data_IF_758953688707
#
_entry.id   IF_758953688707
#
_cell.length_a   1.000
_cell.length_b   1.000
_cell.length_c   1.000
_cell.angle_alpha   90.00
_cell.angle_beta   90.00
_cell.angle_gamma   90.00
#
_symmetry.space_group_name_H-M   'P 1'
#
loop_
_entity.id
_entity.type
_entity.pdbx_description
1 polymer ?
#
# COMPACT_ATOMS: atom_id res chain seq x y z
N UNK A 1 27.51 22.84 -56.31
CA UNK A 1 26.68 24.00 -55.16
C UNK A 1 26.15 22.96 -54.35
N UNK A 2 25.65 21.93 -54.65
CA UNK A 2 24.40 21.55 -53.04
C UNK A 2 25.25 20.90 -52.15
N UNK A 3 26.56 20.40 -52.30
CA UNK A 3 27.10 19.98 -51.52
C UNK A 3 27.93 20.44 -50.39
N UNK A 4 28.48 21.69 -51.17
CA UNK A 4 29.14 23.13 -50.39
C UNK A 4 28.37 23.64 -49.43
N UNK A 5 27.30 23.89 -49.76
CA UNK A 5 26.15 24.73 -48.53
C UNK A 5 25.95 23.74 -47.51
N UNK A 6 25.75 22.56 -47.67
CA UNK A 6 25.47 21.33 -46.63
C UNK A 6 26.59 21.35 -45.94
N UNK A 7 28.07 21.91 -46.12
CA UNK A 7 29.02 21.57 -45.41
C UNK A 7 29.10 23.04 -44.56
N UNK A 8 29.39 24.30 -45.28
CA UNK A 8 29.00 25.59 -44.48
C UNK A 8 27.75 25.28 -43.19
N UNK A 9 26.55 24.73 -43.54
CA UNK A 9 25.60 24.76 -42.79
C UNK A 9 26.17 23.70 -41.31
N UNK A 10 26.86 22.70 -41.67
CA UNK A 10 26.91 22.03 -40.71
C UNK A 10 28.08 22.48 -39.44
N UNK A 11 29.30 22.86 -40.42
CA UNK A 11 30.13 23.52 -39.66
C UNK A 11 29.88 25.05 -38.72
N UNK A 12 28.69 25.32 -39.04
CA UNK A 12 27.97 26.24 -38.57
C UNK A 12 27.38 26.34 -36.99
N UNK A 13 26.58 25.21 -37.73
CA UNK A 13 25.69 24.45 -36.39
C UNK A 13 26.74 23.99 -35.32
N UNK A 14 27.89 23.30 -35.56
CA UNK A 14 29.21 22.50 -35.19
C UNK A 14 30.05 23.70 -33.89
N UNK A 15 30.11 24.91 -34.25
CA UNK A 15 30.89 26.24 -33.89
C UNK A 15 29.92 26.63 -33.02
N UNK A 16 28.29 27.08 -32.88
CA UNK A 16 27.53 27.84 -32.24
C UNK A 16 27.16 26.79 -31.43
N UNK A 17 27.32 25.24 -31.43
CA UNK A 17 27.23 24.27 -30.01
C UNK A 17 28.67 24.10 -29.22
N UNK A 18 29.14 24.27 -30.06
CA UNK A 18 30.66 24.40 -29.00
C UNK A 18 30.90 25.67 -28.37
N UNK A 19 30.32 26.87 -28.76
CA UNK A 19 30.52 28.34 -28.13
C UNK A 19 29.59 28.79 -27.09
N UNK A 20 28.30 27.50 -26.91
CA UNK A 20 26.83 27.61 -26.09
C UNK A 20 27.28 26.69 -24.99
N UNK A 21 27.93 25.60 -25.20
CA UNK A 21 28.50 24.56 -24.68
C UNK A 21 29.52 25.07 -23.40
N UNK A 22 31.02 25.94 -23.71
CA UNK A 22 31.75 26.83 -23.21
C UNK A 22 30.91 28.17 -22.35
N UNK A 23 30.02 28.57 -22.77
CA UNK A 23 29.47 29.84 -22.00
C UNK A 23 28.80 28.92 -21.14
N UNK A 24 27.83 28.02 -21.31
CA UNK A 24 26.96 27.20 -20.21
C UNK A 24 27.78 26.47 -18.96
N UNK A 25 29.05 25.39 -19.79
CA UNK A 25 30.34 25.31 -18.38
C UNK A 25 30.67 26.70 -17.50
N UNK A 26 30.74 27.92 -17.94
CA UNK A 26 31.35 29.16 -17.46
C UNK A 26 30.37 28.91 -16.78
N UNK A 27 29.03 29.57 -16.20
CA UNK A 27 28.16 30.05 -15.98
C UNK A 27 27.68 29.10 -14.82
N UNK A 28 27.86 27.86 -15.10
CA UNK A 28 27.23 26.65 -13.88
C UNK A 28 28.43 26.51 -13.19
N UNK A 29 29.96 26.99 -13.51
CA UNK A 29 31.06 26.97 -12.41
C UNK A 29 31.03 28.45 -11.52
N UNK A 30 30.16 29.62 -11.80
CA UNK A 30 30.28 30.53 -11.47
C UNK A 30 29.17 30.23 -10.42
N UNK A 31 27.89 30.00 -10.87
CA UNK A 31 27.07 30.05 -9.60
C UNK A 31 27.21 29.43 -8.53
N UNK A 32 26.96 30.45 -7.32
CA UNK A 32 27.41 30.28 -6.23
C UNK A 32 26.44 29.30 -5.03
N UNK A 33 24.86 29.16 -5.82
CA UNK A 33 23.65 29.37 -5.30
C UNK A 33 22.69 27.87 -5.93
N UNK A 34 22.53 27.05 -5.37
CA UNK A 34 21.56 25.98 -6.13
C UNK A 34 20.36 26.79 -7.09
N UNK A 35 20.03 27.49 -6.60
CA UNK A 35 18.86 27.50 -7.46
C UNK A 35 19.33 28.51 -8.49
N UNK A 36 20.33 29.22 -8.87
CA UNK A 36 21.06 29.78 -9.52
C UNK A 36 21.90 29.13 -10.77
N UNK A 37 21.72 27.99 -10.40
CA UNK A 37 22.77 26.98 -11.06
C UNK A 37 21.87 26.18 -11.40
N UNK A 38 20.43 25.56 -11.03
CA UNK A 38 19.22 25.42 -11.34
C UNK A 38 18.65 26.06 -12.73
N UNK A 39 18.39 27.59 -12.28
CA UNK A 39 18.14 28.22 -13.69
C UNK A 39 18.92 28.02 -14.72
N UNK A 40 20.39 28.49 -14.42
CA UNK A 40 21.44 27.87 -15.79
C UNK A 40 21.25 27.22 -16.51
N UNK A 41 20.86 25.88 -15.78
CA UNK A 41 21.23 24.38 -16.29
C UNK A 41 19.27 24.30 -17.30
N UNK A 42 18.60 24.62 -16.68
CA UNK A 42 17.01 24.65 -17.17
C UNK A 42 16.82 25.32 -18.35
N UNK A 43 17.69 26.50 -18.60
CA UNK A 43 17.52 27.38 -19.39
C UNK A 43 18.37 26.96 -20.75
N UNK A 44 19.21 26.34 -20.32
CA UNK A 44 20.05 25.77 -21.57
C UNK A 44 19.44 24.25 -22.01
N UNK A 45 18.66 23.32 -21.26
CA UNK A 45 18.41 22.24 -20.84
C UNK A 45 18.45 20.98 -22.32
N UNK A 46 17.79 21.96 -23.21
CA UNK A 46 17.41 21.47 -24.76
C UNK A 46 18.61 21.08 -25.23
N UNK A 47 19.10 22.26 -25.08
CA UNK A 47 20.25 22.39 -26.33
C UNK A 47 21.90 21.76 -25.91
N UNK A 48 21.58 20.85 -24.58
CA UNK A 48 23.27 20.31 -23.77
C UNK A 48 23.15 19.11 -24.33
N UNK A 49 24.40 18.69 -24.35
CA UNK A 49 24.83 16.64 -24.37
C UNK A 49 24.90 16.42 -23.64
N UNK A 50 25.16 15.04 -23.39
CA UNK A 50 24.82 14.41 -22.39
C UNK A 50 25.56 14.34 -21.32
N UNK A 51 26.69 14.76 -22.40
CA UNK A 51 27.94 15.08 -20.83
C UNK A 51 27.65 16.69 -20.33
N UNK A 52 27.50 17.45 -20.65
CA UNK A 52 27.10 18.53 -20.25
C UNK A 52 26.16 18.60 -19.33
N UNK A 53 24.93 17.97 -19.37
CA UNK A 53 23.46 17.62 -18.37
C UNK A 53 24.12 17.16 -17.43
N UNK A 54 24.73 16.00 -17.11
CA UNK A 54 25.97 15.12 -16.18
C UNK A 54 26.84 16.44 -15.43
N UNK A 55 27.56 17.15 -16.61
CA UNK A 55 28.36 18.34 -15.84
C UNK A 55 27.28 19.39 -14.79
N UNK A 56 26.22 19.45 -15.57
CA UNK A 56 25.65 20.70 -14.73
C UNK A 56 24.87 20.09 -13.40
N UNK A 57 23.89 18.93 -13.64
CA UNK A 57 23.52 18.41 -12.74
C UNK A 57 24.88 17.92 -11.54
N UNK A 58 25.58 17.11 -11.83
CA UNK A 58 27.03 17.29 -10.65
C UNK A 58 27.47 17.79 -10.08
N UNK A 59 27.22 19.84 -10.45
CA UNK A 59 27.66 21.22 -9.79
C UNK A 59 26.35 21.24 -9.04
N UNK A 60 24.94 21.07 -9.39
CA UNK A 60 23.92 21.16 -8.53
C UNK A 60 23.73 20.33 -7.22
N UNK A 61 24.49 18.88 -7.71
CA UNK A 61 25.29 18.30 -6.51
C UNK A 61 26.08 18.86 -5.53
N UNK A 62 27.04 19.44 -6.25
CA UNK A 62 28.02 19.88 -5.17
C UNK A 62 27.23 21.16 -4.84
N UNK A 63 26.98 21.87 -4.46
CA UNK A 63 25.96 23.45 -4.41
C UNK A 63 24.87 22.51 -3.05
N UNK A 64 24.20 21.88 -3.19
CA UNK A 64 23.33 20.94 -2.49
C UNK A 64 23.76 20.35 -1.54
N UNK A 65 24.71 19.81 -1.32
CA UNK A 65 25.89 18.94 -0.46
C UNK A 65 27.39 20.50 0.32
N UNK A 66 26.94 20.85 -0.17
CA UNK A 66 28.02 21.97 0.37
C UNK A 66 27.27 22.89 1.33
N UNK A 67 25.39 23.25 1.19
CA UNK A 67 24.83 23.59 2.14
C UNK A 67 24.38 22.65 3.03
N UNK A 68 24.46 20.96 2.35
CA UNK A 68 23.69 19.87 3.59
C UNK A 68 24.85 19.49 4.42
N UNK A 69 26.22 19.49 4.23
CA UNK A 69 27.39 19.39 4.76
C UNK A 69 27.36 20.15 5.75
N UNK A 70 27.39 21.68 5.98
CA UNK A 70 27.20 22.83 6.05
C UNK A 70 26.42 22.85 7.88
N UNK A 71 25.11 22.55 7.65
CA UNK A 71 24.14 22.86 8.51
C UNK A 71 24.29 21.59 9.41
N UNK A 72 24.24 20.38 8.55
CA UNK A 72 24.45 19.21 9.31
C UNK A 72 25.87 18.62 10.06
N UNK A 73 27.09 19.54 9.80
CA UNK A 73 28.57 19.85 10.75
C UNK A 73 27.97 20.53 12.36
N UNK A 74 26.93 21.88 11.84
CA UNK A 74 26.53 22.52 13.09
C UNK A 74 25.63 21.44 13.89
N UNK A 75 24.75 20.72 13.62
CA UNK A 75 24.14 19.66 14.43
C UNK A 75 24.66 18.54 15.08
N UNK A 76 25.66 18.19 14.13
CA UNK A 76 26.71 16.98 14.70
C UNK A 76 27.37 18.04 15.62
N UNK A 77 27.73 18.79 15.86
CA UNK A 77 28.62 19.45 16.91
C UNK A 77 27.98 19.84 18.15
N UNK A 78 26.39 20.35 17.75
CA UNK A 78 25.75 20.58 19.36
C UNK A 78 25.72 19.24 19.55
N UNK A 79 24.67 18.23 18.57
CA UNK A 79 24.74 16.88 19.61
C UNK A 79 26.01 16.03 20.63
N UNK A 80 27.46 16.40 20.12
CA UNK A 80 28.34 16.23 20.88
C UNK A 80 29.20 17.14 21.55
N UNK A 81 28.70 18.34 21.59
CA UNK A 81 29.43 19.70 22.52
C UNK A 81 27.97 19.61 23.50
N UNK A 82 26.82 19.55 23.49
CA UNK A 82 25.67 19.80 23.89
C UNK A 82 25.72 21.58 24.01
N UNK A 83 25.90 21.94 22.82
CA UNK A 83 25.79 22.96 22.60
C UNK A 83 24.39 23.34 22.01
N UNK A 84 24.16 24.62 21.78
CA UNK A 84 22.47 24.63 20.84
C UNK A 84 23.09 25.63 20.01
N UNK A 85 24.04 25.90 19.22
CA UNK A 85 24.58 26.96 17.77
C UNK A 85 23.36 26.86 17.10
N UNK A 86 22.48 27.54 16.43
CA UNK A 86 21.58 27.65 15.66
C UNK A 86 22.11 27.04 14.10
N UNK A 87 21.10 26.39 13.62
CA UNK A 87 21.17 25.29 12.13
C UNK A 87 19.98 25.57 11.46
N UNK A 88 19.87 25.89 9.93
CA UNK A 88 19.14 25.93 9.15
C UNK A 88 18.69 24.57 8.83
N UNK A 89 17.67 23.82 9.98
CA UNK A 89 17.31 22.69 9.63
C UNK A 89 16.57 22.12 8.30
N UNK A 90 15.43 23.09 7.98
CA UNK A 90 14.60 23.18 6.80
C UNK A 90 15.56 22.89 5.57
N UNK A 91 16.55 23.87 5.67
CA UNK A 91 17.20 24.33 4.54
C UNK A 91 18.25 22.97 3.84
N UNK A 92 18.57 22.31 5.22
CA UNK A 92 19.64 21.16 5.28
C UNK A 92 18.57 19.82 4.76
N UNK A 93 17.28 19.95 4.94
CA UNK A 93 16.33 18.61 4.64
C UNK A 93 16.11 19.19 2.96
N UNK A 94 15.98 20.52 2.81
CA UNK A 94 15.82 20.73 1.32
C UNK A 94 17.28 20.64 0.39
N UNK A 95 18.23 20.79 1.08
CA UNK A 95 19.53 20.41 0.40
C UNK A 95 19.62 18.82 0.49
N UNK A 96 19.27 18.11 1.34
CA UNK A 96 19.74 16.91 0.99
C UNK A 96 18.53 16.13 -0.10
N UNK A 97 17.72 16.75 0.20
CA UNK A 97 16.44 16.17 -0.96
C UNK A 97 17.05 16.54 -2.46
N UNK A 98 17.39 17.73 -2.70
CA UNK A 98 17.87 18.62 -3.89
C UNK A 98 19.32 17.83 -4.75
N UNK A 99 19.97 17.15 -3.80
CA UNK A 99 21.39 16.53 -3.50
C UNK A 99 21.10 15.39 -4.33
N UNK A 100 19.90 14.40 -3.92
CA UNK A 100 19.55 13.38 -4.38
C UNK A 100 19.00 13.37 -5.77
N UNK A 101 17.78 14.30 -5.60
CA UNK A 101 17.26 14.01 -6.85
C UNK A 101 18.56 14.27 -8.33
N UNK A 102 18.88 15.60 -8.07
CA UNK A 102 20.69 15.98 -8.96
C UNK A 102 20.98 14.80 -9.31
N UNK A 103 21.91 13.99 -7.72
CA UNK A 103 22.56 12.93 -8.28
C UNK A 103 21.73 11.92 -9.21
N UNK A 104 20.62 11.52 -9.06
CA UNK A 104 20.03 10.35 -9.66
C UNK A 104 20.18 10.69 -11.29
N UNK A 105 19.20 12.55 -11.31
CA UNK A 105 19.48 12.94 -12.38
C UNK A 105 20.87 12.97 -13.65
N UNK A 106 21.92 13.31 -12.97
CA UNK A 106 23.68 13.48 -12.69
C UNK A 106 23.81 12.08 -13.14
N UNK A 107 23.94 10.53 -12.40
CA UNK A 107 24.00 9.61 -13.24
C UNK A 107 23.18 9.07 -14.76
N UNK A 108 21.98 9.17 -14.53
CA UNK A 108 21.19 9.00 -15.79
C UNK A 108 22.04 9.65 -16.66
N UNK A 109 22.43 10.64 -16.63
CA UNK A 109 23.03 11.21 -17.92
C UNK A 109 24.88 10.93 -18.33
N UNK A 110 24.81 10.73 -16.88
CA UNK A 110 26.57 10.30 -16.92
C UNK A 110 26.47 8.80 -17.62
N UNK A 111 25.82 7.74 -17.55
CA UNK A 111 25.57 6.67 -18.17
C UNK A 111 25.20 6.81 -19.64
N UNK A 112 24.80 7.81 -20.17
CA UNK A 112 24.51 7.55 -21.67
C UNK A 112 26.09 8.04 -22.58
N UNK A 113 26.02 7.65 -24.11
CA UNK A 113 27.15 7.63 -24.85
C UNK A 113 27.69 8.88 -25.22
N UNK A 114 28.95 9.61 -24.77
CA UNK A 114 29.45 10.67 -25.23
C UNK A 114 29.52 11.43 -26.65
N UNK A 115 30.11 12.54 -27.03
CA UNK A 115 30.15 12.66 -28.24
C UNK A 115 30.76 11.75 -29.03
N UNK A 116 31.50 10.88 -28.25
CA UNK A 116 32.59 9.70 -29.17
C UNK A 116 31.66 8.52 -29.58
N UNK A 117 30.39 8.25 -28.83
CA UNK A 117 29.82 6.92 -28.91
C UNK A 117 30.06 6.28 -27.51
N UNK A 118 30.86 6.58 -27.01
CA UNK A 118 31.35 5.78 -25.65
C UNK A 118 30.92 5.88 -24.45
N UNK A 119 29.90 5.42 -23.44
CA UNK A 119 29.91 5.05 -22.08
C UNK A 119 30.76 5.03 -21.03
N UNK A 120 31.05 6.71 -20.93
CA UNK A 120 32.49 6.41 -19.86
C UNK A 120 31.99 7.37 -18.72
N UNK A 121 31.25 6.81 -17.57
CA UNK A 121 30.74 7.41 -16.43
C UNK A 121 31.81 8.38 -15.07
N UNK A 122 31.73 9.50 -14.99
CA UNK A 122 32.47 9.86 -14.41
C UNK A 122 32.10 9.72 -12.97
N UNK A 123 30.76 10.51 -12.56
CA UNK A 123 30.05 11.32 -11.18
C UNK A 123 29.79 10.12 -10.67
N UNK A 124 29.29 8.66 -10.65
CA UNK A 124 27.78 7.64 -10.34
C UNK A 124 29.04 7.48 -9.11
N UNK A 125 30.05 7.05 -8.67
CA UNK A 125 30.86 6.23 -7.45
C UNK A 125 30.75 7.21 -6.25
N UNK A 126 31.11 8.49 -7.07
CA UNK A 126 31.44 9.37 -5.84
C UNK A 126 30.21 10.23 -5.46
N UNK A 127 29.22 10.10 -6.57
CA UNK A 127 27.70 10.96 -5.82
C UNK A 127 27.14 9.63 -5.03
N UNK A 128 27.31 8.78 -5.58
CA UNK A 128 26.78 7.48 -4.46
C UNK A 128 26.97 7.41 -3.27
N UNK A 129 28.81 7.48 -3.15
CA UNK A 129 28.54 7.82 -1.96
C UNK A 129 28.72 8.53 -0.72
N UNK A 130 29.32 10.38 -1.26
CA UNK A 130 29.02 10.96 -0.81
C UNK A 130 27.52 11.65 -0.44
N UNK A 131 26.35 11.43 -1.41
CA UNK A 131 24.94 11.37 -0.98
C UNK A 131 24.17 9.98 0.04
N UNK A 132 24.99 9.12 0.56
CA UNK A 132 24.49 8.49 1.65
C UNK A 132 24.11 8.92 2.70
N UNK A 133 24.75 10.29 3.27
CA UNK A 133 24.47 11.03 4.51
C UNK A 133 23.26 11.37 4.69
N UNK A 134 23.35 12.09 2.92
CA UNK A 134 21.94 13.16 2.61
C UNK A 134 20.60 12.09 2.65
N UNK A 135 21.14 11.50 1.90
CA UNK A 135 19.82 9.61 2.24
C UNK A 135 19.24 9.53 2.98
N UNK A 136 20.46 9.38 4.32
CA UNK A 136 19.85 8.71 5.55
C UNK A 136 19.14 9.97 6.32
N UNK A 137 19.46 11.37 6.26
CA UNK A 137 19.15 12.31 7.05
C UNK A 137 17.22 12.58 6.89
N UNK A 138 16.83 11.89 5.77
CA UNK A 138 15.55 12.11 5.06
C UNK A 138 14.67 11.00 5.69
N UNK A 139 15.05 9.89 6.36
CA UNK A 139 14.56 8.98 7.17
C UNK A 139 14.03 9.82 8.36
N UNK A 140 15.26 9.66 9.38
CA UNK A 140 14.70 11.04 10.70
C UNK A 140 13.62 12.07 10.18
N UNK A 141 14.24 12.84 8.81
CA UNK A 141 13.29 14.06 8.32
C UNK A 141 11.86 13.76 8.23
N UNK A 142 11.62 12.75 7.75
CA UNK A 142 10.72 12.28 7.16
C UNK A 142 9.59 12.29 8.91
N UNK A 143 10.19 11.20 9.62
CA UNK A 143 9.54 10.97 10.85
C UNK A 143 9.50 12.23 11.61
N UNK A 144 9.46 13.24 11.53
CA UNK A 144 9.91 14.52 12.18
C UNK A 144 8.57 14.92 11.49
N UNK A 145 8.29 15.24 10.30
CA UNK A 145 7.80 15.89 9.40
C UNK A 145 6.45 15.43 9.75
N UNK A 146 6.42 13.85 9.47
CA UNK A 146 5.22 13.04 9.80
C UNK A 146 4.32 13.18 11.30
N UNK A 147 5.12 13.67 12.20
CA UNK A 147 4.77 13.74 13.99
C UNK A 147 4.16 15.25 13.84
N UNK A 148 4.96 16.13 12.78
CA UNK A 148 4.24 17.06 12.92
C UNK A 148 2.95 17.35 11.75
N UNK A 149 2.48 16.42 11.50
CA UNK A 149 1.22 16.36 10.21
C UNK A 149 1.94 17.15 9.35
N UNK A 150 2.98 17.16 8.96
CA UNK A 150 3.30 17.96 7.43
C UNK A 150 3.60 16.56 6.71
N UNK A 151 2.65 16.33 6.48
CA UNK A 151 2.17 14.86 5.26
C UNK A 151 3.21 14.90 3.86
N UNK A 152 2.94 16.23 3.37
CA UNK A 152 3.48 16.33 1.93
C UNK A 152 5.04 16.40 2.08
N UNK A 153 5.52 17.33 3.05
CA UNK A 153 6.90 17.48 3.20
C UNK A 153 7.42 15.46 3.72
N UNK A 154 6.45 15.36 4.70
CA UNK A 154 6.86 13.90 5.02
C UNK A 154 7.11 12.48 4.12
N UNK A 155 6.19 12.65 2.83
CA UNK A 155 5.94 11.59 1.55
C UNK A 155 7.05 11.90 1.01
N UNK A 156 7.31 13.46 0.82
CA UNK A 156 8.83 13.63 -0.02
C UNK A 156 10.19 12.77 0.30
N UNK A 157 10.65 13.10 1.62
CA UNK A 157 11.35 12.95 2.37
C UNK A 157 11.43 10.99 2.64
N UNK A 158 10.36 11.03 3.28
CA UNK A 158 10.51 9.13 2.81
C UNK A 158 10.44 8.39 1.59
N UNK A 159 9.43 9.16 0.70
CA UNK A 159 9.80 8.33 -0.50
C UNK A 159 10.87 8.47 -1.52
N UNK A 160 11.33 10.00 -1.41
CA UNK A 160 13.11 9.69 -1.88
C UNK A 160 14.24 8.87 -0.98
N UNK A 161 13.85 8.65 0.19
CA UNK A 161 14.66 7.45 0.52
C UNK A 161 13.80 6.04 0.04
N UNK A 162 12.93 5.79 0.11
CA UNK A 162 12.47 4.62 -0.52
C UNK A 162 13.07 4.30 -2.06
N UNK A 163 12.80 5.42 -2.83
CA UNK A 163 12.55 5.33 -4.12
C UNK A 163 14.41 5.29 -4.38
N UNK A 164 15.45 6.20 -4.07
CA UNK A 164 16.66 5.72 -4.00
C UNK A 164 17.21 4.93 -3.98
N UNK A 165 16.73 3.70 -3.18
CA UNK A 165 17.45 2.25 -3.36
C UNK A 165 17.63 1.83 -4.31
N UNK A 166 16.54 1.61 -5.17
CA UNK A 166 16.26 1.29 -6.43
C UNK A 166 16.91 1.77 -7.67
N UNK A 167 17.72 3.13 -7.25
CA UNK A 167 18.06 3.69 -8.20
C UNK A 167 19.30 3.10 -8.96
N UNK A 168 19.80 3.38 -9.91
CA UNK A 168 20.81 3.04 -10.70
C UNK A 168 22.08 3.38 -10.10
N UNK A 169 22.30 4.85 -9.67
CA UNK A 169 23.14 5.31 -9.12
C UNK A 169 24.07 4.85 -7.77
N UNK A 170 22.83 3.91 -7.10
CA UNK A 170 23.07 3.44 -5.75
C UNK A 170 23.61 1.50 -5.97
N UNK A 171 23.46 1.02 -7.19
CA UNK A 171 23.40 0.10 -7.68
C UNK A 171 24.18 -0.98 -6.90
N UNK A 172 25.42 -0.17 -7.16
CA UNK A 172 26.85 -0.92 -6.55
C UNK A 172 26.86 -0.58 -4.59
N UNK A 173 25.59 -0.04 -4.49
CA UNK A 173 25.69 0.18 -2.44
C UNK A 173 25.41 -1.26 -1.93
N UNK A 174 25.60 -1.06 -0.89
CA UNK A 174 25.44 -2.25 0.16
C UNK A 174 24.01 -1.69 1.16
N UNK A 175 23.08 -2.46 0.61
CA UNK A 175 21.98 -1.95 1.63
C UNK A 175 21.21 -2.72 2.57
N UNK A 176 22.48 -4.38 2.19
CA UNK A 176 21.75 -5.40 3.26
C UNK A 176 21.68 -4.98 4.77
N UNK A 177 22.03 -4.22 5.27
CA UNK A 177 21.69 -4.07 6.72
C UNK A 177 20.57 -3.18 6.76
N UNK A 178 20.00 -2.26 5.93
CA UNK A 178 18.57 -1.56 6.02
C UNK A 178 17.36 -2.99 6.25
N UNK A 179 17.30 -3.28 7.77
CA UNK A 179 16.50 -4.26 7.87
C UNK A 179 15.03 -3.27 7.86
N UNK A 180 14.96 -2.28 8.31
CA UNK A 180 14.02 -1.43 8.43
C UNK A 180 13.15 -0.97 7.22
N UNK A 181 13.88 -1.11 5.92
CA UNK A 181 13.37 -0.46 4.68
C UNK A 181 11.79 -0.80 3.95
N UNK A 182 11.00 -1.55 4.66
CA UNK A 182 9.93 -2.02 4.41
C UNK A 182 8.79 -0.79 5.35
N UNK A 183 9.29 -1.00 6.47
CA UNK A 183 8.79 0.04 7.95
C UNK A 183 8.87 1.79 7.38
N UNK A 184 10.22 2.09 6.60
CA UNK A 184 9.91 3.63 5.64
C UNK A 184 9.17 3.12 5.05
N UNK A 185 8.99 2.13 3.96
CA UNK A 185 8.26 2.52 2.81
C UNK A 185 6.54 2.44 3.13
N UNK A 186 6.20 1.28 4.35
CA UNK A 186 5.22 1.70 5.03
C UNK A 186 4.69 3.14 5.80
N UNK A 187 5.77 4.12 6.51
CA UNK A 187 5.50 5.35 6.72
C UNK A 187 5.80 6.49 5.10
N UNK A 188 6.05 6.12 4.02
CA UNK A 188 6.32 6.47 3.01
C UNK A 188 4.18 6.43 2.06
N UNK A 189 3.78 5.44 2.41
CA UNK A 189 2.81 5.10 2.11
C UNK A 189 1.52 5.49 3.28
N UNK A 190 1.46 5.69 4.26
CA UNK A 190 1.18 6.76 5.29
C UNK A 190 0.89 8.09 5.02
N UNK A 191 2.31 8.47 4.65
CA UNK A 191 2.09 10.17 4.64
C UNK A 191 1.32 10.52 3.18
N UNK A 192 1.92 9.82 2.29
CA UNK A 192 1.39 9.92 1.20
C UNK A 192 -0.48 9.75 0.89
N UNK A 193 -1.18 8.78 1.92
CA UNK A 193 -2.35 8.74 1.82
C UNK A 193 -3.11 9.65 2.47
N UNK A 194 -2.08 10.51 3.73
CA UNK A 194 -2.59 11.44 4.75
C UNK A 194 -2.59 12.87 3.34
N UNK A 195 -1.11 13.01 2.57
CA UNK A 195 -1.25 14.20 2.04
C UNK A 195 -2.57 13.60 0.58
N UNK A 196 -3.22 13.07 0.98
CA UNK A 196 -4.28 12.71 -0.66
C UNK A 196 -3.29 12.32 -2.30
N UNK A 197 -2.26 12.04 -2.12
CA UNK A 197 -1.46 11.31 -3.39
C UNK A 197 -1.83 10.32 -3.11
N UNK A 198 -3.13 9.08 -3.38
CA UNK A 198 -3.51 7.39 -3.67
C UNK A 198 -2.40 6.99 -4.36
N UNK A 199 -1.97 7.69 -5.59
CA UNK A 199 -1.28 7.01 -6.39
C UNK A 199 0.50 6.46 -5.74
N UNK A 200 0.56 7.44 -5.32
CA UNK A 200 2.14 7.43 -4.10
C UNK A 200 1.60 6.35 -2.91
N UNK A 201 0.62 6.66 -2.52
CA UNK A 201 0.74 5.60 -1.29
C UNK A 201 -0.02 4.20 -1.83
N UNK A 202 -0.33 3.90 -2.83
CA UNK A 202 -0.41 2.60 -3.21
C UNK A 202 0.90 1.87 -3.76
N UNK A 203 1.43 2.87 -4.36
CA UNK A 203 2.90 2.49 -4.75
C UNK A 203 3.95 2.05 -3.79
N UNK A 204 3.75 2.50 -2.47
CA UNK A 204 4.55 2.48 -1.49
C UNK A 204 4.25 0.96 -0.36
N UNK A 205 2.83 1.27 -0.56
CA UNK A 205 2.26 0.09 0.42
C UNK A 205 2.33 -0.96 -0.54
N UNK A 206 2.62 -1.42 -1.80
CA UNK A 206 3.03 -2.86 -2.60
C UNK A 206 4.06 -2.84 -2.41
N UNK A 207 5.43 -2.34 -1.73
CA UNK A 207 6.70 -2.71 -1.27
C UNK A 207 6.44 -3.54 -0.37
N UNK A 208 5.55 -3.62 0.79
CA UNK A 208 4.84 -4.09 2.15
C UNK A 208 4.86 -5.56 1.94
N UNK A 209 4.51 -5.90 0.52
CA UNK A 209 3.24 -6.66 0.58
C UNK A 209 3.60 -8.34 1.18
N UNK A 210 4.75 -8.61 1.32
CA UNK A 210 5.77 -9.66 1.97
C UNK A 210 6.16 -9.26 2.80
N UNK A 211 6.02 -8.35 3.59
CA UNK A 211 6.50 -8.34 5.29
C UNK A 211 5.64 -8.70 6.48
N UNK A 212 6.19 -9.04 7.15
CA UNK A 212 5.56 -10.27 8.21
C UNK A 212 4.72 -9.22 9.06
N UNK A 213 5.38 -7.92 9.45
CA UNK A 213 4.60 -6.85 10.47
C UNK A 213 3.67 -5.87 9.54
N UNK A 214 4.40 -5.21 8.54
CA UNK A 214 3.78 -3.97 7.42
C UNK A 214 2.50 -4.65 6.77
N UNK A 215 2.33 -5.67 6.50
CA UNK A 215 1.81 -6.21 4.81
C UNK A 215 0.35 -6.06 5.00
N UNK A 216 -0.45 -6.53 6.38
CA UNK A 216 -1.76 -5.82 6.25
C UNK A 216 -1.92 -4.50 6.44
N UNK A 217 -1.28 -3.96 7.37
CA UNK A 217 -1.64 -2.48 7.33
C UNK A 217 -1.68 -1.68 6.10
N UNK A 218 -0.56 -2.03 5.39
CA UNK A 218 0.18 -1.39 3.86
C UNK A 218 -1.15 -2.08 2.87
N UNK A 219 -1.77 -3.29 3.13
CA UNK A 219 -2.68 -3.45 2.38
C UNK A 219 -4.11 -2.49 2.70
N UNK A 220 -4.81 -1.90 3.63
CA UNK A 220 -5.67 -1.22 4.11
C UNK A 220 -5.50 0.06 3.43
N UNK A 221 -4.21 0.47 3.73
CA UNK A 221 -3.75 2.02 3.05
C UNK A 221 -3.65 1.79 1.60
N UNK A 222 -3.58 0.96 0.54
CA UNK A 222 -3.92 0.15 -0.94
C UNK A 222 -5.25 0.26 -0.89
N UNK A 223 -6.08 -0.28 -0.30
CA UNK A 223 -7.46 -0.16 -0.94
C UNK A 223 -8.36 0.87 -0.29
N UNK A 224 -7.85 1.64 0.44
CA UNK A 224 -8.81 3.00 0.91
C UNK A 224 -8.02 4.02 -0.18
N UNK A 225 -6.83 4.04 -0.35
CA UNK A 225 -6.33 5.21 -1.94
C UNK A 225 -7.22 4.45 -2.47
N UNK A 226 -7.65 3.34 -2.92
CA UNK A 226 -8.48 3.00 -4.49
C UNK A 226 -9.55 3.26 -3.79
N UNK A 227 -10.26 3.06 -2.87
CA UNK A 227 -11.48 3.76 -2.40
C UNK A 227 -11.80 5.14 -2.29
N UNK A 228 -10.55 5.97 -2.14
CA UNK A 228 -10.68 7.28 -1.73
C UNK A 228 -10.86 8.12 -3.25
N UNK A 229 -10.68 7.58 -4.34
CA UNK A 229 -10.53 7.88 -6.06
C UNK A 229 -11.79 7.20 -6.28
N UNK A 230 -12.59 6.91 -5.75
CA UNK A 230 -14.17 6.85 -6.30
C UNK A 230 -15.24 8.01 -6.53
N UNK A 231 -14.97 8.84 -7.59
CA UNK A 231 -16.32 10.14 -7.67
C UNK A 231 -17.05 10.28 -8.72
N UNK A 232 -16.54 8.59 -9.79
CA UNK A 232 -17.45 8.98 -10.80
C UNK A 232 -17.86 7.27 -11.08
N UNK A 233 -18.78 7.07 -11.84
CA UNK A 233 -19.21 5.80 -12.37
C UNK A 233 -17.94 5.10 -13.14
N UNK A 234 -17.09 5.80 -13.69
CA UNK A 234 -16.04 5.29 -14.42
C UNK A 234 -15.15 5.03 -13.62
N UNK A 235 -14.88 5.83 -12.30
CA UNK A 235 -13.96 5.26 -11.47
C UNK A 235 -14.38 3.74 -10.87
N UNK A 236 -15.62 3.75 -10.68
CA UNK A 236 -16.37 2.35 -9.97
C UNK A 236 -16.06 1.77 -10.73
N UNK A 237 -16.12 1.48 -12.04
CA UNK A 237 -15.58 0.56 -12.91
C UNK A 237 -14.21 0.09 -13.09
N UNK A 238 -13.53 1.14 -12.93
CA UNK A 238 -11.97 1.09 -13.02
C UNK A 238 -11.43 0.02 -11.60
N UNK A 239 -12.10 0.30 -10.34
CA UNK A 239 -11.64 0.04 -9.50
C UNK A 239 -12.33 -1.82 -9.04
N UNK A 240 -13.57 -2.22 -9.85
CA UNK A 240 -13.15 -2.99 -10.07
C UNK A 240 -12.53 -4.12 -10.98
N UNK A 241 -12.00 -3.33 -11.92
CA UNK A 241 -11.09 -3.71 -13.18
C UNK A 241 -9.58 -3.76 -12.44
N UNK A 242 -9.48 -2.79 -11.02
CA UNK A 242 -8.01 -3.29 -10.95
C UNK A 242 -8.11 -4.23 -9.68
N UNK A 243 -9.22 -4.43 -8.78
CA UNK A 243 -9.49 -5.61 -7.78
C UNK A 243 -9.59 -6.78 -8.53
N UNK A 244 -10.05 -7.11 -9.85
CA UNK A 244 -9.96 -8.44 -10.58
C UNK A 244 -8.68 -8.51 -11.08
N UNK A 245 -8.12 -7.49 -11.14
CA UNK A 245 -6.37 -8.06 -11.71
C UNK A 245 -5.44 -8.42 -10.85
N UNK A 246 -6.01 -7.21 -9.64
CA UNK A 246 -5.30 -7.61 -8.06
C UNK A 246 -5.77 -9.08 -7.65
N UNK A 247 -6.80 -9.64 -7.40
CA UNK A 247 -7.19 -10.80 -7.21
C UNK A 247 -6.77 -11.98 -8.30
N UNK A 248 -6.45 -11.74 -9.47
CA UNK A 248 -6.03 -12.59 -10.92
C UNK A 248 -5.08 -13.12 -10.22
N UNK A 249 -3.94 -12.10 -10.17
CA UNK A 249 -2.39 -12.25 -9.95
C UNK A 249 -2.41 -12.92 -8.14
N UNK A 250 -3.06 -12.52 -7.82
CA UNK A 250 -2.91 -13.10 -5.83
C UNK A 250 -4.12 -13.99 -5.49
N UNK A 251 -5.08 -14.69 -5.82
CA UNK A 251 -6.42 -15.32 -6.13
C UNK A 251 -6.38 -15.93 -4.54
N UNK A 252 -5.38 -16.62 -3.31
CA UNK A 252 -5.60 -16.40 -2.35
C UNK A 252 -5.55 -15.91 -0.92
N UNK A 253 -5.67 -14.21 -1.79
CA UNK A 253 -5.71 -13.23 -1.21
C UNK A 253 -7.07 -13.16 -0.37
N UNK A 254 -7.77 -13.28 0.75
CA UNK A 254 -9.03 -13.04 1.27
C UNK A 254 -9.21 -11.31 1.20
N UNK A 255 -8.48 -10.43 1.19
CA UNK A 255 -9.12 -9.19 1.34
C UNK A 255 -9.47 -8.72 -0.16
N UNK A 256 -8.26 -9.34 -1.23
CA UNK A 256 -8.87 -8.84 -2.74
C UNK A 256 -10.04 -9.76 -3.05
N UNK A 257 -10.53 -11.06 -2.69
CA UNK A 257 -11.54 -12.07 -2.74
C UNK A 257 -12.69 -11.30 -1.77
N UNK A 258 -12.62 -10.97 -0.73
CA UNK A 258 -13.69 -9.88 0.16
C UNK A 258 -14.09 -8.93 -0.80
N UNK A 259 -13.82 -7.56 -1.41
CA UNK A 259 -13.37 -6.81 -1.84
C UNK A 259 -14.48 -7.01 -2.96
N UNK A 260 -13.69 -7.82 -4.07
CA UNK A 260 -14.92 -8.35 -4.54
C UNK A 260 -16.42 -8.68 -4.82
N UNK A 261 -16.44 -9.27 -3.54
CA UNK A 261 -17.71 -9.29 -3.41
C UNK A 261 -18.35 -9.10 -2.23
N UNK A 262 -17.88 -7.77 -1.71
CA UNK A 262 -18.11 -6.23 -1.21
C UNK A 262 -19.22 -5.56 -2.55
N UNK A 263 -18.02 -5.57 -3.55
CA UNK A 263 -18.31 -4.68 -4.95
C UNK A 263 -19.86 -5.24 -5.33
N UNK A 264 -19.23 -6.33 -5.65
CA UNK A 264 -20.87 -7.11 -6.27
C UNK A 264 -21.71 -7.08 -5.37
N UNK A 265 -22.02 -7.09 -4.19
CA UNK A 265 -22.96 -6.84 -3.39
C UNK A 265 -23.95 -5.21 -3.61
N UNK A 266 -22.38 -4.53 -3.48
CA UNK A 266 -22.84 -2.76 -3.70
C UNK A 266 -23.80 -2.50 -4.83
N UNK A 267 -23.07 -3.29 -5.98
CA UNK A 267 -23.61 -3.53 -6.90
C UNK A 267 -24.95 -4.36 -7.65
N UNK A 268 -25.48 -4.96 -6.65
CA UNK A 268 -26.58 -5.97 -6.64
C UNK A 268 -26.45 -7.01 -7.62
N UNK A 269 -25.26 -6.91 -8.49
CA UNK A 269 -24.54 -8.27 -9.45
C UNK A 269 -24.39 -9.47 -8.30
N UNK A 270 -25.66 -10.16 -8.11
CA UNK A 270 -25.53 -11.24 -7.29
C UNK A 270 -25.26 -12.34 -8.25
N UNK A 271 -25.44 -12.78 -9.72
CA UNK A 271 -24.69 -13.89 -10.04
C UNK A 271 -23.09 -13.52 -10.39
N UNK A 272 -22.32 -12.44 -10.59
CA UNK A 272 -21.03 -12.15 -10.53
C UNK A 272 -20.42 -12.37 -8.95
N UNK A 273 -21.06 -12.28 -8.10
CA UNK A 273 -20.57 -12.61 -6.57
C UNK A 273 -20.62 -14.50 -6.53
N UNK A 274 -22.21 -15.07 -6.82
CA UNK A 274 -21.83 -16.38 -6.50
C UNK A 274 -20.89 -17.21 -7.54
N UNK A 275 -21.08 -16.52 -8.91
CA UNK A 275 -19.81 -17.25 -9.78
C UNK A 275 -18.35 -16.98 -8.95
N UNK A 276 -18.24 -15.79 -8.25
CA UNK A 276 -17.12 -15.65 -7.93
C UNK A 276 -16.25 -16.15 -6.39
N UNK A 277 -17.93 -16.69 -5.50
CA UNK A 277 -17.43 -17.81 -4.54
C UNK A 277 -17.40 -18.93 -4.90
N UNK A 278 -17.94 -19.71 -6.28
CA UNK A 278 -18.30 -21.22 -6.66
C UNK A 278 -16.67 -20.77 -7.07
N UNK A 279 -16.55 -20.52 -7.52
CA UNK A 279 -14.80 -20.56 -8.10
C UNK A 279 -13.47 -20.55 -6.72
N UNK A 280 -14.03 -19.54 -6.01
CA UNK A 280 -12.74 -19.20 -5.09
C UNK A 280 -13.16 -20.42 -4.32
N UNK A 281 -14.14 -20.83 -3.67
CA UNK A 281 -14.54 -22.51 -2.80
C UNK A 281 -13.67 -23.86 -3.47
N UNK A 282 -13.81 -23.88 -4.85
CA UNK A 282 -13.56 -24.81 -5.72
C UNK A 282 -11.76 -24.74 -5.89
N UNK A 283 -11.32 -23.59 -6.02
CA UNK A 283 -9.61 -23.42 -6.35
C UNK A 283 -9.06 -23.08 -4.97
N UNK A 284 -9.24 -22.21 -4.29
CA UNK A 284 -8.51 -21.36 -3.13
C UNK A 284 -9.56 -21.35 -1.84
N UNK A 285 -9.74 -22.62 -1.54
CA UNK A 285 -10.45 -22.79 -0.34
C UNK A 285 -10.11 -22.49 0.89
N UNK A 286 -10.86 -21.07 1.46
CA UNK A 286 -10.59 -20.43 2.58
C UNK A 286 -11.69 -20.65 3.34
N UNK A 287 -11.26 -20.71 4.92
CA UNK A 287 -12.67 -19.94 6.10
C UNK A 287 -13.94 -18.81 4.96
N UNK A 288 -13.25 -17.82 4.66
CA UNK A 288 -14.36 -16.42 4.33
C UNK A 288 -14.47 -16.97 3.22
N UNK A 289 -14.26 -18.03 2.23
CA UNK A 289 -14.66 -18.38 1.24
C UNK A 289 -15.82 -19.69 1.31
N UNK A 290 -15.77 -19.91 2.52
CA UNK A 290 -17.08 -20.93 2.85
C UNK A 290 -17.60 -19.95 3.52
N UNK A 291 -17.16 -19.54 4.19
CA UNK A 291 -18.48 -18.47 5.00
C UNK A 291 -19.00 -17.40 4.11
N UNK A 292 -18.76 -17.00 3.28
CA UNK A 292 -19.57 -16.13 1.91
C UNK A 292 -20.39 -17.18 1.36
N UNK A 293 -20.08 -18.50 0.88
CA UNK A 293 -21.01 -19.27 0.15
C UNK A 293 -21.69 -19.69 0.82
N UNK A 294 -21.42 -20.39 2.71
CA UNK A 294 -22.88 -20.27 3.57
C UNK A 294 -23.81 -19.04 3.59
N UNK A 295 -23.23 -18.10 3.62
CA UNK A 295 -24.10 -16.80 3.54
C UNK A 295 -25.33 -16.89 2.31
N UNK A 296 -24.55 -17.13 1.42
CA UNK A 296 -25.32 -17.09 -0.67
C UNK A 296 -26.49 -18.26 -0.18
N UNK A 297 -25.62 -19.16 0.51
CA UNK A 297 -26.73 -20.63 0.19
C UNK A 297 -28.06 -20.04 1.75
N UNK A 298 -27.52 -19.52 2.92
CA UNK A 298 -28.36 -19.22 3.53
C UNK A 298 -29.65 -18.05 3.21
N UNK A 299 -29.34 -17.17 2.35
CA UNK A 299 -30.10 -15.96 1.58
C UNK A 299 -30.81 -16.61 0.62
N UNK A 300 -30.44 -17.85 -0.06
CA UNK A 300 -31.74 -18.59 -0.82
C UNK A 300 -32.57 -19.78 0.18
N UNK A 301 -32.52 -19.56 0.98
CA UNK A 301 -33.09 -20.62 2.50
C UNK A 301 -32.75 -22.34 1.70
N UNK A 302 -31.52 -22.24 1.53
CA UNK A 302 -30.38 -23.36 1.43
C UNK A 302 -29.91 -23.88 2.65
N UNK A 303 -30.88 -24.50 3.76
CA UNK A 303 -30.12 -24.27 4.87
C UNK A 303 -29.26 -25.65 5.15
N UNK A 304 -29.75 -26.44 4.74
CA UNK A 304 -28.75 -27.97 4.63
C UNK A 304 -27.20 -27.17 3.92
N UNK A 305 -27.08 -26.70 2.56
CA UNK A 305 -25.76 -26.23 2.16
C UNK A 305 -25.36 -25.41 3.15
N UNK A 306 -26.13 -24.78 3.40
CA UNK A 306 -25.58 -23.49 4.42
C UNK A 306 -24.72 -24.05 5.51
N UNK A 307 -25.21 -24.77 6.22
CA UNK A 307 -24.87 -25.74 7.24
C UNK A 307 -23.31 -26.15 6.92
N UNK A 308 -23.32 -27.07 5.89
CA UNK A 308 -22.46 -27.44 5.25
C UNK A 308 -21.25 -26.82 5.09
N UNK A 309 -21.90 -25.73 4.23
CA UNK A 309 -20.46 -24.47 3.89
C UNK A 309 -20.05 -23.84 5.05
N UNK A 310 -20.91 -23.70 6.30
CA UNK A 310 -20.31 -23.38 7.69
C UNK A 310 -19.55 -23.65 8.32
N UNK A 311 -19.59 -24.96 8.85
CA UNK A 311 -19.24 -26.22 9.12
C UNK A 311 -17.55 -25.97 8.45
N UNK A 312 -17.62 -26.07 7.30
CA UNK A 312 -16.06 -26.45 6.53
C UNK A 312 -15.63 -25.00 7.18
N UNK A 313 -16.28 -23.89 6.78
CA UNK A 313 -15.38 -22.40 6.97
C UNK A 313 -14.51 -22.28 9.17
N UNK A 314 -15.30 -23.26 10.06
CA UNK A 314 -15.24 -23.80 11.28
C UNK A 314 -14.20 -24.59 11.34
N UNK A 315 -14.00 -25.85 10.51
CA UNK A 315 -12.89 -26.18 10.41
C UNK A 315 -11.86 -25.48 10.39
N UNK A 316 -11.30 -24.34 9.45
CA UNK A 316 -10.44 -23.63 9.07
C UNK A 316 -10.12 -22.24 10.05
N UNK A 317 -11.16 -22.20 10.88
CA UNK A 317 -11.51 -21.60 11.92
C UNK A 317 -12.37 -21.35 12.97
N UNK A 318 -12.16 -21.96 14.20
CA UNK A 318 -12.99 -22.96 15.03
C UNK A 318 -13.27 -21.68 16.06
N UNK A 319 -12.66 -20.62 15.96
CA UNK A 319 -12.97 -19.33 16.63
C UNK A 319 -13.52 -17.91 15.70
N UNK A 320 -14.33 -18.73 14.64
CA UNK A 320 -14.94 -17.45 13.70
C UNK A 320 -16.33 -17.14 14.29
N UNK A 321 -16.64 -16.55 15.45
CA UNK A 321 -17.69 -16.49 16.57
C UNK A 321 -19.39 -16.34 15.12
N UNK A 322 -19.03 -15.29 14.68
CA UNK A 322 -20.38 -15.08 13.83
C UNK A 322 -20.34 -16.17 12.42
N UNK A 323 -19.85 -16.54 12.57
CA UNK A 323 -20.20 -18.07 10.68
C UNK A 323 -20.29 -19.39 11.94
N UNK A 324 -19.90 -19.31 13.35
CA UNK A 324 -20.75 -20.06 14.48
C UNK A 324 -22.12 -20.08 14.42
N UNK A 325 -22.49 -18.41 14.93
CA UNK A 325 -24.41 -17.89 15.33
C UNK A 325 -24.57 -18.28 13.88
N UNK A 326 -23.74 -18.09 12.02
CA UNK A 326 -25.14 -18.40 11.51
C UNK A 326 -25.48 -19.33 11.06
N UNK A 327 -24.50 -20.75 11.33
CA UNK A 327 -24.50 -21.96 11.70
C UNK A 327 -25.52 -22.37 12.46
N UNK A 328 -25.74 -21.95 13.91
CA UNK A 328 -26.57 -22.35 14.61
C UNK A 328 -28.22 -21.49 13.72
N UNK A 329 -28.19 -20.07 13.01
CA UNK A 329 -29.59 -20.02 12.61
C UNK A 329 -30.10 -20.56 11.52
N UNK A 330 -29.07 -21.45 11.11
CA UNK A 330 -29.97 -22.34 9.63
C UNK A 330 -29.54 -23.48 10.17
N UNK A 331 -29.75 -24.46 11.58
CA UNK A 331 -29.78 -25.15 12.19
C UNK A 331 -30.96 -24.82 12.78
N UNK A 332 -31.58 -23.69 13.52
CA UNK A 332 -33.14 -23.86 14.06
C UNK A 332 -33.70 -23.83 12.72
N UNK A 333 -33.67 -22.71 12.07
CA UNK A 333 -34.16 -22.66 10.55
C UNK A 333 -34.34 -24.36 9.84
N UNK A 334 -33.22 -25.45 9.76
CA UNK A 334 -33.58 -26.32 9.31
C UNK A 334 -34.50 -26.97 10.13
N UNK A 335 -34.26 -27.48 11.55
CA UNK A 335 -35.46 -27.89 12.30
C UNK A 335 -36.60 -27.30 11.97
N UNK A 336 -36.83 -26.26 11.88
CA UNK A 336 -38.36 -25.56 11.61
C UNK A 336 -38.82 -26.14 10.18
N UNK A 337 -38.26 -26.19 9.36
CA UNK A 337 -38.37 -26.84 7.91
C UNK A 337 -38.77 -28.19 8.35
N UNK A 338 -38.27 -29.20 8.70
CA UNK A 338 -38.42 -30.50 8.66
C UNK A 338 -39.13 -30.69 9.16
N UNK A 339 -39.54 -29.50 10.85
CA UNK A 339 -40.91 -30.06 11.65
C UNK A 339 -42.14 -29.33 11.05
N UNK A 340 -42.28 -28.91 9.83
CA UNK A 340 -43.61 -28.29 9.30
C UNK A 340 -43.88 -29.64 8.44
N UNK A 341 -42.55 -30.25 7.50
CA UNK A 341 -42.83 -31.46 6.91
C UNK A 341 -43.40 -32.68 7.69
N UNK A 342 -43.05 -32.35 8.85
CA UNK A 342 -43.37 -33.33 9.55
C UNK A 342 -44.52 -33.36 10.18
N UNK A 343 -45.49 -32.56 9.47
CA UNK A 343 -46.78 -32.25 10.01
C UNK A 343 -46.79 -31.59 11.78
N UNK A 344 -45.79 -30.73 11.82
CA UNK A 344 -45.38 -30.69 13.43
C UNK A 344 -44.94 -31.53 14.17
N UNK A 345 -44.60 -33.09 13.82
CA UNK A 345 -43.23 -33.97 14.96
C UNK A 345 -42.42 -33.56 15.25
N UNK A 346 -41.69 -33.65 16.50
CA UNK A 346 -40.41 -33.40 16.93
C UNK A 346 -40.31 -34.42 16.65
N UNK A 347 -39.21 -34.70 15.56
CA UNK A 347 -38.59 -36.35 15.06
C UNK A 347 -37.25 -36.20 15.57
N UNK A 348 -36.32 -37.84 15.67
CA UNK A 348 -34.98 -37.35 16.21
C UNK A 348 -34.08 -36.15 15.06
N UNK A 349 -34.36 -36.47 13.88
CA UNK A 349 -33.64 -35.58 13.11
C UNK A 349 -33.72 -33.75 13.55
N UNK A 350 -35.11 -33.81 14.03
CA UNK A 350 -35.27 -31.87 14.20
C UNK A 350 -34.84 -31.87 15.36
N UNK A 351 -34.66 -32.66 16.79
CA UNK A 351 -34.22 -32.67 17.67
C UNK A 351 -32.79 -32.28 17.38
N UNK A 352 -32.31 -33.24 16.30
CA UNK A 352 -30.70 -33.09 16.32
C UNK A 352 -29.91 -31.66 15.66
N UNK A 353 -30.79 -31.15 15.03
CA UNK A 353 -30.32 -29.94 14.47
C UNK A 353 -30.70 -28.42 15.74
N UNK A 354 -31.88 -28.74 16.12
CA UNK A 354 -32.31 -28.10 17.41
C UNK A 354 -30.96 -28.09 18.46
N UNK A 355 -30.36 -29.17 18.81
CA UNK A 355 -29.44 -29.76 19.40
C UNK A 355 -28.01 -28.91 19.45
N UNK A 356 -28.01 -29.53 18.10
CA UNK A 356 -26.22 -28.93 17.60
C UNK A 356 -26.60 -27.22 17.57
N UNK A 357 -27.36 -26.45 17.21
CA UNK A 357 -27.90 -24.91 17.29
C UNK A 357 -27.37 -24.89 18.88
N UNK A 358 -28.41 -24.93 19.59
CA UNK A 358 -27.42 -25.13 21.24
C UNK A 358 -26.79 -25.06 21.66
N UNK A 359 -25.80 -26.34 21.19
CA UNK A 359 -24.17 -26.89 21.29
C UNK A 359 -23.58 -25.19 20.66
N UNK A 360 -23.76 -24.65 19.69
CA UNK A 360 -23.04 -23.57 18.89
C UNK A 360 -23.17 -22.57 19.70
N UNK A 361 -24.20 -22.45 20.31
CA UNK A 361 -24.73 -20.92 20.91
C UNK A 361 -24.26 -20.64 22.10
N UNK A 362 -24.45 -21.83 22.81
CA UNK A 362 -23.20 -22.34 23.80
C UNK A 362 -21.90 -21.97 24.19
N UNK A 363 -20.95 -22.33 23.43
CA UNK A 363 -20.03 -21.80 22.70
C UNK A 363 -19.86 -20.25 22.94
N UNK A 364 -20.81 -19.88 21.78
CA UNK A 364 -20.44 -17.92 21.70
C UNK A 364 -20.53 -17.90 22.82
N UNK A 365 -21.49 -18.01 23.50
CA UNK A 365 -22.25 -17.84 25.26
C UNK A 365 -20.95 -17.55 25.76
N UNK A 366 -20.24 -18.75 25.87
CA UNK A 366 -19.19 -18.38 26.73
C UNK A 366 -17.99 -17.65 26.05
N UNK A 367 -18.04 -17.20 25.03
CA UNK A 367 -16.58 -16.52 24.08
C UNK A 367 -17.09 -15.09 24.34
N UNK A 368 -18.46 -15.12 24.26
CA UNK A 368 -18.97 -13.81 23.93
C UNK A 368 -20.37 -13.26 25.19
N UNK A 369 -19.97 -13.58 26.12
CA UNK A 369 -21.47 -13.10 27.08
C UNK A 369 -21.78 -12.32 27.25
N UNK A 370 -20.86 -10.98 27.13
CA UNK A 370 -21.58 -9.58 26.89
C UNK A 370 -22.56 -9.56 25.53
N UNK A 371 -22.19 -10.13 24.53
CA UNK A 371 -22.88 -10.04 23.21
C UNK A 371 -22.11 -9.03 22.57
N UNK A 372 -21.00 -8.83 22.62
CA UNK A 372 -20.20 -7.83 21.99
C UNK A 372 -19.73 -7.98 20.36
N UNK A 373 -19.94 -9.26 19.96
CA UNK A 373 -19.60 -9.86 18.72
C UNK A 373 -21.57 -9.84 17.98
N UNK A 374 -21.54 -11.26 18.78
CA UNK A 374 -22.73 -11.80 18.36
C UNK A 374 -24.00 -11.26 19.15
N UNK A 375 -25.22 -11.58 19.09
CA UNK A 375 -26.58 -11.35 19.76
C UNK A 375 -26.79 -12.60 19.89
N UNK A 376 -26.19 -13.72 20.40
CA UNK A 376 -26.31 -14.93 20.26
C UNK A 376 -27.81 -15.34 21.31
N UNK A 377 -28.33 -14.25 22.23
CA UNK A 377 -29.41 -14.39 23.42
C UNK A 377 -30.98 -14.84 22.73
N UNK A 378 -31.40 -14.28 21.50
CA UNK A 378 -32.40 -14.09 21.17
C UNK A 378 -32.86 -16.11 20.11
N UNK A 379 -31.56 -16.20 19.46
CA UNK A 379 -31.47 -17.73 18.93
C UNK A 379 -31.24 -19.15 19.48
N UNK A 380 -30.61 -18.47 20.76
CA UNK A 380 -30.84 -19.68 22.02
C UNK A 380 -31.53 -19.77 22.67
N UNK A 381 -32.66 -18.53 22.59
CA UNK A 381 -33.96 -18.68 23.69
C UNK A 381 -35.20 -19.27 22.63
N UNK A 382 -34.62 -19.19 21.44
CA UNK A 382 -35.93 -20.09 20.24
C UNK A 382 -35.48 -21.12 20.01
N UNK A 383 -33.81 -21.86 19.78
CA UNK A 383 -34.08 -22.97 20.42
C UNK A 383 -34.44 -23.74 21.35
N UNK A 384 -33.75 -23.30 22.87
CA UNK A 384 -34.65 -23.97 24.11
C UNK A 384 -36.41 -24.46 23.97
N UNK A 385 -37.21 -23.05 23.05
CA UNK A 385 -38.20 -22.97 23.45
C UNK A 385 -38.59 -24.17 22.01
N UNK A 386 -37.90 -24.39 21.10
CA UNK A 386 -38.74 -25.23 19.84
C UNK A 386 -38.33 -26.68 20.54
N UNK A 387 -37.31 -26.85 20.81
CA UNK A 387 -36.71 -28.00 21.66
C UNK A 387 -37.78 -28.43 22.69
N UNK A 388 -38.31 -27.70 23.15
CA UNK A 388 -39.13 -28.01 24.41
C UNK A 388 -38.71 -27.80 25.81
N UNK A 389 -37.54 -27.30 25.99
CA UNK A 389 -36.68 -26.82 26.97
C UNK A 389 -37.17 -25.52 28.14
N UNK A 390 -38.47 -25.62 28.58
CA UNK A 390 -39.18 -24.12 28.88
C UNK A 390 -38.15 -23.99 30.21
N UNK A 391 -37.53 -24.79 30.89
CA UNK A 391 -36.96 -24.28 32.16
C UNK A 391 -36.05 -23.19 31.69
N UNK A 392 -35.00 -23.80 30.59
CA UNK A 392 -33.82 -22.87 29.90
C UNK A 392 -34.08 -21.36 28.92
N UNK A 393 -35.37 -21.69 28.08
CA UNK A 393 -35.68 -20.68 27.68
C UNK A 393 -36.13 -19.45 28.63
N UNK A 394 -36.89 -19.92 29.54
CA UNK A 394 -37.66 -19.11 30.92
C UNK A 394 -36.02 -18.22 31.60
N UNK A 395 -34.91 -18.65 31.38
CA UNK A 395 -33.71 -18.01 32.12
C UNK A 395 -33.11 -17.14 30.97
N UNK A 396 -33.22 -17.31 29.54
CA UNK A 396 -33.03 -16.16 28.73
C UNK A 396 -34.01 -14.71 28.49
N UNK A 397 -34.90 -14.92 29.17
CA UNK A 397 -36.31 -14.04 28.45
C UNK A 397 -35.90 -12.45 28.92
N UNK A 398 -35.59 -12.35 30.15
CA UNK A 398 -34.96 -11.08 30.49
C UNK A 398 -33.41 -10.84 29.74
N UNK A 399 -33.20 -11.35 28.45
CA UNK A 399 -31.96 -11.13 27.57
C UNK A 399 -32.41 -10.70 26.16
N UNK A 400 -33.73 -11.40 26.24
CA UNK A 400 -34.24 -10.91 24.85
C UNK A 400 -35.28 -10.36 24.07
N UNK A 401 -35.72 -9.59 25.55
CA UNK A 401 -36.50 -8.58 25.79
C UNK A 401 -36.11 -6.99 25.87
#
# INVERSE_FOLDING_TARGET
>A
MKKMIMMAVASLVVVSAGAQNKDFQKQMKAASAYQEALGVLNSNLSGLSAEDKALGYNRLVDLAMDKFNKENNIKLTNQVTQKNDPFDNDGMIEAAENALKAGMECDKFDQMPNSKGKVAPKFRKKNAERLLAARNLLLTAGQDLYNDKKYDAAQKAFGLFVDSRQDPLFSESDFSAESYYTQIAYFAALAAYNNHDYPAASKYADLCKNDAEYSNEAMDIKVLSMKAQLKTKEDSVKYMNDLKALHAQEPENERYFSLLTEYYQNTQDNAAKKALIEEQVAKYPSKMSWALKGESDMNESKWKEAIDSYKKALELDNDFLQVRYNLALCENQQAITLREAAGGNMTPEVKQYLQNSIDNLLIIKEKDPNREMVNWAYTLYQAYYLIGDEAKAKELESLVQ
#
